data_IF_187248657170
#
_entry.id   IF_187248657170
#
_cell.length_a   1.000
_cell.length_b   1.000
_cell.length_c   1.000
_cell.angle_alpha   90.00
_cell.angle_beta   90.00
_cell.angle_gamma   90.00
#
_symmetry.space_group_name_H-M   'P 1'
#
loop_
_entity.id
_entity.type
_entity.pdbx_description
1 polymer ?
#
# COMPACT_ATOMS: atom_id res chain seq x y z
N UNK A 1 25.12 -27.87 31.15
CA UNK A 1 26.24 -28.30 30.43
C UNK A 1 25.75 -29.79 29.61
N UNK A 2 24.83 -30.01 29.98
CA UNK A 2 24.30 -31.03 28.91
C UNK A 2 23.79 -31.10 27.33
N UNK A 3 23.81 -29.26 27.31
CA UNK A 3 22.77 -29.61 26.37
C UNK A 3 23.60 -28.31 25.19
N UNK A 4 24.87 -28.27 25.70
CA UNK A 4 26.01 -27.91 24.86
C UNK A 4 26.49 -28.52 23.65
N UNK A 5 26.74 -29.82 24.31
CA UNK A 5 26.96 -31.27 23.53
C UNK A 5 26.15 -31.98 22.65
N UNK A 6 24.65 -32.20 23.06
CA UNK A 6 23.49 -32.17 22.04
C UNK A 6 23.87 -31.50 20.53
N UNK A 7 23.70 -30.01 20.78
CA UNK A 7 23.90 -29.12 19.82
C UNK A 7 25.07 -29.22 18.95
N UNK A 8 25.91 -29.57 19.54
CA UNK A 8 27.39 -29.59 18.46
C UNK A 8 27.33 -30.80 17.65
N UNK A 9 26.73 -31.75 18.50
CA UNK A 9 26.19 -33.59 17.74
C UNK A 9 25.17 -33.80 16.74
N UNK A 10 24.15 -32.78 16.59
CA UNK A 10 23.34 -31.95 15.61
C UNK A 10 24.07 -31.79 14.33
N UNK A 11 24.81 -30.48 14.84
CA UNK A 11 25.74 -30.01 13.67
C UNK A 11 26.35 -30.55 12.78
N UNK A 12 26.99 -31.48 13.80
CA UNK A 12 28.01 -32.49 12.70
C UNK A 12 27.26 -33.45 11.77
N UNK A 13 26.03 -34.20 12.06
CA UNK A 13 24.94 -34.83 11.25
C UNK A 13 24.48 -34.49 10.40
N UNK A 14 24.30 -32.47 10.39
CA UNK A 14 23.68 -32.13 9.23
C UNK A 14 24.96 -31.88 8.22
N UNK A 15 26.05 -31.77 8.90
CA UNK A 15 27.09 -31.29 7.85
C UNK A 15 27.25 -32.39 7.00
N UNK A 16 26.46 -33.83 6.97
CA UNK A 16 27.23 -35.21 5.79
C UNK A 16 26.04 -35.44 5.16
N UNK A 17 25.21 -34.31 4.33
CA UNK A 17 23.94 -34.98 3.64
C UNK A 17 24.11 -33.99 2.70
N UNK A 18 25.26 -32.88 1.99
CA UNK A 18 25.36 -32.44 1.12
C UNK A 18 26.25 -32.71 0.28
N UNK A 19 27.01 -34.30 0.17
CA UNK A 19 27.96 -34.76 -0.93
C UNK A 19 26.83 -35.72 -1.30
N UNK A 20 25.95 -35.57 -2.20
CA UNK A 20 25.56 -36.07 -3.33
C UNK A 20 25.78 -35.79 -4.65
N UNK A 21 27.04 -35.77 -5.82
CA UNK A 21 27.18 -35.46 -6.40
C UNK A 21 26.09 -35.53 -8.01
N UNK A 22 26.44 -34.57 -8.84
CA UNK A 22 25.89 -34.71 -10.11
C UNK A 22 26.17 -35.74 -11.28
N UNK A 23 25.38 -36.05 -12.23
CA UNK A 23 25.01 -36.38 -13.26
C UNK A 23 24.88 -36.15 -14.44
N UNK A 24 25.63 -35.77 -15.41
CA UNK A 24 24.97 -35.60 -16.73
C UNK A 24 25.28 -36.56 -17.29
N UNK A 25 23.90 -36.49 -18.32
CA UNK A 25 24.07 -36.67 -20.09
C UNK A 25 22.73 -37.13 -20.61
N UNK A 26 22.71 -36.31 -22.16
CA UNK A 26 21.64 -36.49 -22.90
C UNK A 26 21.14 -38.11 -23.50
N UNK A 27 20.56 -38.40 -24.66
CA UNK A 27 18.61 -39.09 -24.35
C UNK A 27 19.27 -40.45 -25.38
N UNK A 28 18.55 -41.28 -25.08
CA UNK A 28 18.73 -42.93 -26.13
C UNK A 28 16.93 -43.24 -25.55
N UNK A 29 16.46 -43.14 -26.67
CA UNK A 29 15.32 -44.18 -27.20
C UNK A 29 15.92 -44.94 -28.32
N UNK A 30 16.02 -46.75 -28.51
CA UNK A 30 14.67 -46.87 -29.15
C UNK A 30 14.06 -48.64 -28.22
N UNK A 31 12.39 -47.97 -29.00
CA UNK A 31 11.78 -49.85 -29.13
C UNK A 31 11.81 -50.84 -28.40
N UNK A 32 10.37 -51.37 -27.67
CA UNK A 32 9.72 -52.26 -28.73
C UNK A 32 8.33 -52.68 -27.72
N UNK A 33 6.95 -52.19 -28.78
CA UNK A 33 6.16 -53.44 -28.76
C UNK A 33 4.66 -53.16 -27.50
N UNK A 34 3.92 -53.36 -27.32
CA UNK A 34 2.54 -53.06 -28.73
C UNK A 34 1.37 -53.36 -27.66
N UNK A 35 0.46 -52.42 -27.72
CA UNK A 35 -1.27 -52.71 -27.88
C UNK A 35 -2.34 -51.95 -28.08
N UNK A 36 -2.85 -51.73 -28.94
CA UNK A 36 -4.26 -51.13 -28.38
C UNK A 36 -5.27 -49.84 -29.24
N UNK A 37 -5.69 -49.99 -30.37
CA UNK A 37 -6.48 -49.44 -30.68
C UNK A 37 -7.05 -48.59 -31.24
N UNK A 38 -7.07 -48.09 -32.82
CA UNK A 38 -7.65 -46.84 -33.71
C UNK A 38 -8.48 -46.06 -33.42
N UNK A 39 -8.88 -45.03 -33.80
CA UNK A 39 -9.97 -44.24 -34.69
C UNK A 39 -9.54 -43.15 -35.21
N UNK A 40 -9.06 -43.08 -36.35
CA UNK A 40 -9.47 -41.60 -37.50
C UNK A 40 -9.37 -40.54 -37.18
N UNK A 41 -8.99 -39.78 -37.89
CA UNK A 41 -9.07 -38.53 -38.90
C UNK A 41 -9.65 -37.62 -38.50
N UNK A 42 -8.90 -36.10 -38.77
CA UNK A 42 -8.32 -35.98 -40.43
C UNK A 42 -7.48 -34.60 -40.25
N UNK A 43 -6.65 -34.23 -41.29
CA UNK A 43 -5.66 -32.86 -41.09
C UNK A 43 -6.96 -32.30 -41.90
N UNK A 44 -6.41 -30.58 -41.45
CA UNK A 44 -6.86 -29.74 -42.49
C UNK A 44 -6.11 -28.46 -42.37
N UNK A 45 -4.97 -28.81 -43.23
CA UNK A 45 -4.37 -27.14 -43.19
C UNK A 45 -5.13 -26.11 -44.10
N UNK A 46 -4.71 -24.88 -43.86
CA UNK A 46 -5.07 -23.45 -45.03
C UNK A 46 -4.32 -22.79 -44.77
N UNK A 47 -3.60 -22.52 -44.70
CA UNK A 47 -2.70 -20.81 -44.93
C UNK A 47 -3.31 -19.98 -45.82
N UNK A 48 -3.73 -18.34 -45.64
CA UNK A 48 -3.81 -17.69 -46.05
C UNK A 48 -3.00 -16.30 -45.13
N UNK A 49 -2.30 -15.93 -46.00
CA UNK A 49 -1.37 -14.53 -45.68
C UNK A 49 -2.41 -13.39 -46.33
N UNK A 50 -2.42 -12.64 -45.13
CA UNK A 50 -2.68 -11.31 -46.24
C UNK A 50 -1.89 -10.02 -45.71
N UNK A 51 -0.85 -9.79 -46.43
CA UNK A 51 -0.81 -8.27 -46.51
C UNK A 51 -1.77 -7.41 -46.90
N UNK A 52 -1.97 -5.82 -45.93
CA UNK A 52 -2.17 -5.08 -46.17
C UNK A 52 -1.59 -3.50 -45.88
N UNK A 53 -0.81 -3.28 -46.84
CA UNK A 53 0.14 -1.94 -46.46
C UNK A 53 -0.84 -0.58 -46.87
N UNK A 54 -1.15 0.14 -46.23
CA UNK A 54 -1.39 1.81 -47.35
C UNK A 54 -1.98 2.57 -45.81
N UNK A 55 -1.13 3.74 -45.33
CA UNK A 55 -0.13 4.85 -45.79
C UNK A 55 -1.32 5.96 -44.87
N UNK A 56 -0.27 6.84 -44.36
CA UNK A 56 -0.83 8.44 -44.06
C UNK A 56 -1.79 8.60 -43.21
N UNK A 57 -1.28 8.95 -41.80
CA UNK A 57 -0.93 10.55 -41.67
C UNK A 57 -0.11 11.08 -40.95
N UNK A 58 0.79 11.68 -41.13
CA UNK A 58 1.13 12.79 -39.93
C UNK A 58 0.66 13.87 -39.20
N UNK A 59 1.03 14.56 -37.76
CA UNK A 59 1.24 15.79 -37.55
C UNK A 59 2.29 15.34 -36.33
N UNK A 60 3.38 16.20 -36.77
CA UNK A 60 4.53 16.85 -35.83
C UNK A 60 3.85 18.21 -35.29
N UNK A 61 3.72 18.27 -34.01
CA UNK A 61 4.35 19.61 -33.61
C UNK A 61 4.59 19.28 -31.78
N UNK A 62 5.71 19.35 -31.82
CA UNK A 62 6.82 20.50 -31.66
C UNK A 62 7.47 21.00 -30.25
N UNK A 63 8.46 20.65 -29.14
CA UNK A 63 8.69 21.05 -28.14
C UNK A 63 8.84 22.57 -28.07
N UNK A 64 8.83 22.71 -27.28
CA UNK A 64 9.92 23.45 -26.09
C UNK A 64 10.41 24.89 -26.51
N UNK A 65 10.17 25.95 -26.06
CA UNK A 65 11.40 26.80 -25.51
C UNK A 65 10.50 27.38 -24.30
N UNK A 66 12.44 27.68 -23.62
CA UNK A 66 11.98 27.99 -22.08
C UNK A 66 12.81 29.87 -22.72
N UNK A 67 11.79 30.77 -21.43
CA UNK A 67 12.58 31.50 -21.33
C UNK A 67 11.66 32.08 -19.58
N UNK A 68 13.28 32.36 -18.95
CA UNK A 68 13.48 33.12 -17.45
C UNK A 68 14.31 33.82 -17.62
N UNK A 69 14.66 35.03 -16.41
CA UNK A 69 13.47 35.68 -15.78
C UNK A 69 14.28 37.27 -16.14
N UNK A 70 13.23 38.38 -15.52
CA UNK A 70 13.82 39.62 -15.39
C UNK A 70 13.25 39.73 -13.89
N UNK A 71 14.45 40.28 -13.09
CA UNK A 71 14.22 41.20 -11.81
C UNK A 71 13.53 42.72 -12.43
N UNK A 72 13.42 43.44 -11.39
CA UNK A 72 13.31 44.19 -10.69
C UNK A 72 12.83 44.86 -10.05
N UNK A 73 13.46 45.51 -8.59
CA UNK A 73 13.08 45.77 -7.17
C UNK A 73 12.36 47.36 -7.20
N UNK A 74 11.97 47.33 -6.15
CA UNK A 74 11.46 48.78 -5.36
C UNK A 74 11.12 48.56 -3.96
N UNK A 75 11.60 49.07 -2.89
CA UNK A 75 11.73 49.81 -2.01
C UNK A 75 10.06 50.53 -1.64
N UNK A 76 9.97 51.52 -0.35
CA UNK A 76 10.46 51.13 0.84
C UNK A 76 9.37 52.40 1.74
N UNK A 77 9.80 51.89 3.14
CA UNK A 77 8.65 52.73 4.28
C UNK A 77 8.25 51.77 5.29
N UNK A 78 9.06 51.69 6.10
CA UNK A 78 8.72 52.56 7.84
C UNK A 78 8.27 53.02 8.15
N UNK A 79 7.59 52.42 10.08
CA UNK A 79 7.34 52.13 11.36
C UNK A 79 6.81 53.81 11.81
N UNK A 80 5.94 53.38 12.21
CA UNK A 80 5.81 54.00 13.61
C UNK A 80 4.82 53.48 14.60
N UNK A 81 5.64 53.24 16.48
CA UNK A 81 5.07 52.90 17.52
C UNK A 81 4.79 53.58 18.52
N UNK A 82 3.92 53.57 19.59
CA UNK A 82 3.53 53.69 20.92
C UNK A 82 2.97 55.05 20.79
N UNK A 83 1.97 54.96 22.23
CA UNK A 83 1.86 54.32 23.31
C UNK A 83 0.48 54.58 24.03
N UNK A 84 -0.68 54.04 24.50
CA UNK A 84 -1.40 54.01 26.07
C UNK A 84 -1.71 54.85 26.45
N UNK A 85 -3.06 54.94 27.12
CA UNK A 85 -3.12 53.96 28.13
C UNK A 85 -4.61 53.45 28.85
N UNK A 86 -5.04 52.37 29.17
CA UNK A 86 -5.95 51.72 30.28
C UNK A 86 -7.09 51.80 30.90
N UNK A 87 -7.82 50.51 30.59
CA UNK A 87 -8.88 50.28 31.33
C UNK A 87 -9.25 48.69 31.39
N UNK A 88 -9.69 48.45 32.72
CA UNK A 88 -9.91 46.71 33.20
C UNK A 88 -10.66 46.03 32.98
N UNK A 89 -11.06 44.59 32.58
CA UNK A 89 -11.95 43.54 33.05
C UNK A 89 -12.81 44.21 32.69
N UNK A 90 -14.15 43.04 32.16
CA UNK A 90 -14.63 41.71 32.77
C UNK A 90 -13.84 40.42 31.86
N UNK A 91 -13.35 39.22 32.28
CA UNK A 91 -13.12 38.28 32.18
C UNK A 91 -14.20 37.45 30.89
N UNK A 92 -13.92 37.49 29.68
CA UNK A 92 -14.68 36.77 28.26
C UNK A 92 -14.10 35.12 28.69
N UNK A 93 -15.21 34.18 28.77
CA UNK A 93 -15.26 33.43 29.02
C UNK A 93 -14.32 32.84 27.39
N UNK A 94 -13.22 31.24 27.65
CA UNK A 94 -12.98 30.82 26.25
C UNK A 94 -13.82 30.54 24.70
N UNK A 95 -13.43 31.14 24.25
CA UNK A 95 -14.31 30.86 22.87
C UNK A 95 -13.84 29.04 22.26
N UNK A 96 -14.84 28.68 22.99
CA UNK A 96 -15.00 27.19 22.10
C UNK A 96 -15.24 27.17 20.71
N UNK A 97 -13.60 27.13 20.16
CA UNK A 97 -13.63 26.83 18.16
C UNK A 97 -14.83 26.11 17.93
N UNK A 98 -15.02 26.87 16.50
CA UNK A 98 -16.63 26.07 15.94
C UNK A 98 -16.24 24.81 15.40
N UNK A 99 -16.80 24.05 16.38
CA UNK A 99 -16.47 22.19 15.71
C UNK A 99 -17.44 22.52 14.05
N UNK A 100 -16.83 22.33 13.51
CA UNK A 100 -17.69 22.66 11.96
C UNK A 100 -17.78 21.01 11.83
N UNK A 101 -18.85 21.02 11.88
CA UNK A 101 -18.81 19.12 11.71
C UNK A 101 -18.18 18.78 10.34
N UNK A 102 -17.54 17.65 10.67
CA UNK A 102 -16.72 16.95 9.23
C UNK A 102 -17.74 16.48 8.11
N UNK A 103 -17.24 17.08 7.09
CA UNK A 103 -17.53 16.60 5.67
C UNK A 103 -17.57 15.15 5.71
N UNK A 104 -18.88 14.83 5.61
CA UNK A 104 -19.13 13.13 5.02
C UNK A 104 -18.19 12.38 4.04
N UNK A 105 -17.37 13.14 3.11
CA UNK A 105 -15.98 12.94 2.17
C UNK A 105 -14.91 12.66 3.17
N UNK A 106 -15.01 12.97 4.07
CA UNK A 106 -13.76 12.75 5.13
C UNK A 106 -13.50 12.08 6.66
N UNK A 107 -15.13 11.15 6.16
CA UNK A 107 -14.95 10.67 7.44
C UNK A 107 -14.68 8.42 6.76
N UNK A 108 -14.32 8.28 7.07
CA UNK A 108 -13.69 6.64 7.40
C UNK A 108 -14.76 6.20 8.49
N UNK A 109 -15.25 5.36 8.24
CA UNK A 109 -16.39 4.03 8.76
C UNK A 109 -15.71 2.70 9.14
N UNK A 110 -15.89 2.61 10.69
CA UNK A 110 -15.41 0.85 11.28
C UNK A 110 -16.63 0.44 11.78
N UNK A 111 -16.75 -0.87 11.16
CA UNK A 111 -17.82 -1.39 11.71
C UNK A 111 -18.20 -2.99 11.73
N UNK A 112 -19.39 -3.91 11.96
CA UNK A 112 -19.16 -5.23 11.68
C UNK A 112 -19.14 -6.12 13.21
N UNK A 113 -18.88 -7.15 12.97
CA UNK A 113 -19.60 -8.05 14.36
C UNK A 113 -18.18 -8.23 14.90
N UNK A 114 -16.95 -8.20 14.30
CA UNK A 114 -15.93 -8.69 15.04
C UNK A 114 -15.35 -7.32 15.91
N UNK A 115 -16.19 -6.08 16.59
CA UNK A 115 -15.89 -5.25 16.90
C UNK A 115 -17.01 -5.10 18.27
N UNK A 116 -16.62 -4.60 19.12
CA UNK A 116 -18.00 -4.47 20.45
C UNK A 116 -18.33 -3.03 19.81
N UNK A 117 -17.42 -1.82 19.11
CA UNK A 117 -18.00 -0.57 18.75
C UNK A 117 -18.06 -0.09 17.64
N UNK A 118 -18.53 0.04 16.59
CA UNK A 118 -18.87 0.89 15.90
C UNK A 118 -17.91 2.41 16.22
N UNK A 119 -17.19 2.62 14.98
CA UNK A 119 -16.67 3.82 15.12
C UNK A 119 -16.52 4.58 13.64
N UNK A 120 -16.85 5.91 13.95
CA UNK A 120 -16.59 6.77 12.66
C UNK A 120 -15.12 7.58 13.15
N UNK A 121 -14.36 8.25 11.99
CA UNK A 121 -13.12 8.68 12.20
C UNK A 121 -12.88 10.07 11.54
N UNK A 122 -13.05 11.04 11.59
CA UNK A 122 -12.83 12.09 10.30
C UNK A 122 -10.89 12.27 10.16
N UNK A 123 -10.66 12.94 9.23
CA UNK A 123 -9.84 12.73 9.03
C UNK A 123 -8.48 13.59 9.96
N UNK A 124 -9.26 14.55 10.22
CA UNK A 124 -8.53 15.45 11.20
C UNK A 124 -8.46 14.79 12.66
N UNK A 125 -8.95 13.32 13.26
CA UNK A 125 -9.14 13.10 14.26
C UNK A 125 -8.14 11.87 13.86
N UNK A 126 -7.89 11.14 12.69
CA UNK A 126 -6.96 10.32 12.08
C UNK A 126 -5.16 10.79 12.63
N UNK A 127 -5.42 12.57 11.89
CA UNK A 127 -3.97 12.69 11.96
C UNK A 127 -3.80 13.48 13.30
N UNK A 128 -4.72 13.38 14.34
CA UNK A 128 -4.74 13.92 15.26
C UNK A 128 -3.56 12.44 16.62
N UNK A 129 -3.89 11.49 16.03
CA UNK A 129 -3.15 9.97 16.11
C UNK A 129 -1.76 9.78 16.55
N UNK A 130 -1.26 10.74 17.51
CA UNK A 130 0.18 10.88 16.81
C UNK A 130 1.35 9.95 17.66
N UNK A 131 0.44 9.27 18.45
CA UNK A 131 1.54 7.70 18.59
C UNK A 131 1.17 6.72 17.83
N UNK A 132 0.33 7.10 16.96
CA UNK A 132 0.53 5.81 16.10
C UNK A 132 0.62 6.27 14.23
N UNK A 133 1.42 7.52 14.50
CA UNK A 133 1.78 8.56 13.24
C UNK A 133 2.57 7.44 12.10
N UNK A 134 2.61 7.06 11.19
CA UNK A 134 4.02 6.32 9.99
C UNK A 134 4.19 7.11 9.39
N UNK A 135 5.09 7.53 8.92
CA UNK A 135 5.97 8.18 7.60
C UNK A 135 7.56 6.88 6.83
N UNK A 136 7.24 5.98 5.99
CA UNK A 136 7.87 6.09 5.44
C UNK A 136 7.89 5.68 3.79
N UNK A 137 8.65 5.13 2.91
CA UNK A 137 9.05 4.93 1.60
C UNK A 137 8.56 3.76 1.94
N UNK A 138 7.21 3.13 0.72
CA UNK A 138 7.20 1.55 0.05
C UNK A 138 7.58 1.28 -1.26
N UNK A 139 7.93 0.38 -1.33
CA UNK A 139 8.56 -0.23 -2.01
C UNK A 139 7.23 -1.01 -2.64
N UNK A 140 7.26 -1.15 -3.74
CA UNK A 140 5.62 -1.48 -4.53
C UNK A 140 6.14 -2.70 -5.89
N UNK A 141 5.24 -3.68 -6.13
CA UNK A 141 5.83 -4.60 -6.71
C UNK A 141 3.88 -4.41 -7.67
N UNK A 142 3.39 -4.55 -9.11
CA UNK A 142 2.61 -4.28 -9.46
C UNK A 142 2.52 -5.90 -10.24
N UNK A 143 1.35 -5.96 -10.84
CA UNK A 143 0.97 -7.13 -11.62
C UNK A 143 1.66 -7.39 -12.89
N UNK A 144 2.35 -6.46 -13.56
CA UNK A 144 2.89 -6.54 -14.61
C UNK A 144 4.42 -6.75 -14.13
N UNK A 145 5.05 -6.60 -13.32
CA UNK A 145 6.17 -6.63 -12.66
C UNK A 145 6.74 -5.02 -12.95
N UNK A 146 5.93 -4.03 -12.94
CA UNK A 146 6.89 -2.91 -12.53
C UNK A 146 6.86 -2.38 -10.85
N UNK A 147 8.24 -1.98 -10.83
CA UNK A 147 8.71 -1.64 -9.47
C UNK A 147 8.78 0.27 -9.43
N UNK A 148 8.34 0.27 -8.18
CA UNK A 148 7.95 2.06 -7.79
C UNK A 148 8.38 2.20 -6.07
N UNK A 149 8.68 3.11 -5.70
CA UNK A 149 8.68 3.70 -4.17
C UNK A 149 7.68 4.71 -4.04
N UNK A 150 6.88 4.85 -3.39
CA UNK A 150 5.96 5.55 -2.64
C UNK A 150 6.41 6.19 -1.18
N UNK A 151 6.56 7.74 -1.17
CA UNK A 151 6.57 7.92 0.54
C UNK A 151 5.28 8.15 1.15
N UNK A 152 4.81 7.32 2.34
CA UNK A 152 3.40 7.59 2.31
C UNK A 152 3.53 8.28 4.29
N UNK A 153 2.61 8.98 4.62
CA UNK A 153 2.33 9.36 5.33
C UNK A 153 0.53 8.74 6.23
N UNK A 154 0.71 7.91 7.26
CA UNK A 154 -0.61 7.36 8.13
C UNK A 154 -0.51 7.22 9.47
N UNK A 155 -1.84 6.29 9.40
CA UNK A 155 -1.80 5.91 10.91
C UNK A 155 -1.66 4.10 10.53
N UNK A 156 -1.08 3.48 11.42
CA UNK A 156 -1.02 2.35 11.78
C UNK A 156 -2.59 1.78 12.11
N UNK A 157 -2.91 0.51 11.19
CA UNK A 157 -4.11 0.11 11.17
C UNK A 157 -4.58 -0.36 12.92
N UNK A 158 -3.40 -0.99 13.21
CA UNK A 158 -3.84 -1.50 14.91
C UNK A 158 -4.19 -0.83 15.22
N UNK A 159 -3.16 0.93 15.12
CA UNK A 159 -4.25 1.39 16.26
C UNK A 159 -5.82 2.19 16.24
N UNK A 160 -6.48 2.02 14.93
CA UNK A 160 -7.58 2.24 14.55
C UNK A 160 -8.49 0.82 15.35
N UNK A 161 -8.19 -0.05 15.31
CA UNK A 161 -8.73 -1.27 15.16
C UNK A 161 -8.50 -1.41 16.73
N UNK A 162 -8.14 -1.13 17.53
CA UNK A 162 -7.72 -0.83 18.67
C UNK A 162 -8.75 -0.13 19.60
N UNK A 163 -8.88 0.88 18.74
CA UNK A 163 -10.71 2.01 19.02
C UNK A 163 -11.78 1.48 18.79
N UNK A 164 -12.06 0.38 18.35
CA UNK A 164 -13.22 -0.81 18.29
C UNK A 164 -13.22 -1.71 19.23
N UNK A 165 -12.25 -1.74 19.80
CA UNK A 165 -12.26 -3.06 20.54
C UNK A 165 -12.48 -4.16 19.64
N UNK A 166 -11.02 -4.76 18.88
CA UNK A 166 -11.52 -6.12 18.47
C UNK A 166 -12.04 -7.29 19.70
N UNK A 167 -12.48 -8.15 18.68
CA UNK A 167 -12.86 -9.34 19.62
C UNK A 167 -12.08 -10.67 19.34
N UNK A 168 -11.90 -11.40 20.21
CA UNK A 168 -11.61 -12.50 19.55
C UNK A 168 -11.52 -13.56 18.45
N UNK A 169 -13.59 -13.63 18.31
CA UNK A 169 -13.96 -13.95 17.11
C UNK A 169 -13.61 -13.66 16.02
N UNK A 170 -12.90 -12.51 16.04
CA UNK A 170 -12.77 -11.36 14.53
C UNK A 170 -11.97 -12.24 13.93
N UNK A 171 -12.19 -12.29 12.80
CA UNK A 171 -11.28 -13.12 11.60
C UNK A 171 -10.94 -12.82 10.07
N UNK A 172 -11.58 -11.66 9.88
CA UNK A 172 -11.39 -11.34 8.56
C UNK A 172 -12.05 -9.19 8.94
N UNK A 173 -11.15 -8.94 7.92
CA UNK A 173 -11.06 -7.41 7.88
C UNK A 173 -11.07 -6.94 6.25
N UNK A 174 -12.23 -5.89 5.93
CA UNK A 174 -12.72 -5.88 4.27
C UNK A 174 -12.43 -4.47 4.38
N UNK A 175 -11.52 -4.40 3.77
CA UNK A 175 -11.36 -2.66 3.14
C UNK A 175 -12.49 -2.92 2.06
N UNK A 176 -13.54 -1.32 2.33
CA UNK A 176 -14.00 -1.19 0.70
C UNK A 176 -13.91 0.21 0.44
N UNK A 177 -13.99 0.82 -0.76
CA UNK A 177 -13.61 1.49 -1.12
C UNK A 177 -14.86 2.35 -2.11
N UNK A 178 -14.74 3.75 -2.34
CA UNK A 178 -15.96 4.56 -2.72
C UNK A 178 -16.43 4.12 -3.59
N UNK A 179 -16.00 3.59 -4.73
CA UNK A 179 -16.01 3.04 -5.92
C UNK A 179 -17.09 1.22 -5.73
N UNK A 180 -17.08 0.73 -4.36
CA UNK A 180 -17.57 -0.40 -4.31
C UNK A 180 -16.23 -1.36 -4.11
N UNK A 181 -15.20 -1.62 -4.65
CA UNK A 181 -13.95 -2.36 -5.06
C UNK A 181 -13.89 -2.97 -3.18
N UNK A 182 -13.22 -3.97 -3.09
CA UNK A 182 -13.75 -4.50 -1.75
C UNK A 182 -11.98 -5.42 -1.63
N UNK A 183 -11.40 -5.18 -0.64
CA UNK A 183 -9.92 -6.03 -0.25
C UNK A 183 -10.28 -6.83 1.11
N UNK A 184 -10.02 -7.97 1.19
CA UNK A 184 -10.06 -8.75 2.23
C UNK A 184 -8.61 -9.05 2.89
N UNK A 185 -8.10 -9.11 3.90
CA UNK A 185 -7.21 -9.55 5.21
C UNK A 185 -7.51 -10.38 5.88
N UNK A 186 -7.05 -11.24 6.53
CA UNK A 186 -7.09 -11.71 8.06
C UNK A 186 -6.81 -11.38 8.88
N UNK A 187 -7.68 -10.95 10.11
CA UNK A 187 -7.18 -10.67 11.19
C UNK A 187 -5.58 -9.88 11.40
N UNK A 188 -4.89 -11.04 11.34
CA UNK A 188 -3.72 -11.53 11.76
C UNK A 188 -2.56 -10.88 10.32
N UNK A 189 -2.96 -10.45 9.22
CA UNK A 189 -2.15 -9.91 8.31
C UNK A 189 -2.64 -8.49 8.30
N UNK A 190 -3.73 -8.07 8.88
CA UNK A 190 -3.63 -6.75 9.33
C UNK A 190 -3.08 -6.62 10.36
N UNK A 191 -2.91 -7.18 11.27
CA UNK A 191 -2.34 -6.59 12.58
C UNK A 191 -0.37 -6.74 12.36
N UNK A 192 0.12 -7.60 11.54
CA UNK A 192 1.43 -7.66 10.87
C UNK A 192 2.11 -6.39 10.85
N UNK A 193 3.28 -6.55 11.68
CA UNK A 193 4.05 -5.36 11.54
C UNK A 193 5.81 -5.00 11.06
N UNK A 194 5.56 -6.40 10.65
CA UNK A 194 7.04 -6.73 9.69
C UNK A 194 7.19 -7.28 8.42
N UNK A 195 5.95 -6.98 7.55
CA UNK A 195 5.80 -6.78 5.52
C UNK A 195 7.28 -6.29 5.64
N UNK A 196 7.67 -6.29 5.07
CA UNK A 196 9.34 -6.28 3.99
C UNK A 196 9.49 -5.31 3.15
N UNK A 197 10.41 -4.79 2.48
CA UNK A 197 11.39 -4.31 1.30
C UNK A 197 12.01 -5.50 1.06
N UNK A 198 11.67 -5.82 -0.14
CA UNK A 198 12.36 -7.06 -1.07
C UNK A 198 14.00 -6.45 -1.43
N UNK A 199 14.62 -5.51 -1.37
CA UNK A 199 15.67 -4.02 -1.92
C UNK A 199 16.35 -3.95 -0.95
N UNK A 200 15.32 -3.53 0.39
CA UNK A 200 16.07 -3.24 1.66
C UNK A 200 15.08 -4.38 3.03
N UNK A 201 16.14 -5.22 2.71
CA UNK A 201 15.88 -6.19 4.13
C UNK A 201 15.60 -6.23 5.89
N UNK A 202 15.90 -4.65 5.56
CA UNK A 202 16.12 -4.00 7.25
C UNK A 202 14.59 -3.44 7.79
N UNK A 203 14.10 -3.35 6.86
CA UNK A 203 12.68 -2.48 6.81
C UNK A 203 11.88 -3.38 7.32
N UNK A 204 11.05 -2.99 8.38
CA UNK A 204 9.81 -3.44 8.90
C UNK A 204 8.39 -2.70 8.92
N UNK A 205 7.45 -2.92 7.71
CA UNK A 205 6.34 -1.92 8.12
C UNK A 205 5.28 -2.64 8.29
N UNK A 206 4.36 -2.17 9.01
CA UNK A 206 2.87 -1.91 9.38
C UNK A 206 1.90 -1.51 8.51
N UNK A 207 1.03 -2.35 8.38
CA UNK A 207 -0.32 -1.85 7.47
C UNK A 207 -0.66 -0.32 8.28
N UNK A 208 -0.97 0.17 7.17
CA UNK A 208 -1.44 1.56 7.39
C UNK A 208 -2.65 2.20 6.47
N UNK A 209 -3.11 2.70 7.25
CA UNK A 209 -4.18 4.01 6.46
C UNK A 209 -3.58 5.28 6.08
N UNK A 210 -3.04 5.58 4.90
CA UNK A 210 -2.54 6.66 4.51
C UNK A 210 -3.31 7.77 4.30
N UNK A 211 -3.25 8.66 4.09
CA UNK A 211 -4.17 10.16 4.05
C UNK A 211 -2.98 10.93 3.07
N UNK A 212 -1.43 10.83 2.44
CA UNK A 212 -0.41 11.51 1.84
C UNK A 212 0.57 10.69 1.43
N UNK A 213 0.40 10.92 -0.05
CA UNK A 213 1.14 10.51 -0.95
C UNK A 213 2.31 11.36 -1.49
N UNK A 214 4.02 11.16 -1.98
CA UNK A 214 4.76 11.39 -2.62
C UNK A 214 4.89 13.21 -2.05
N UNK A 215 4.46 13.88 -1.03
CA UNK A 215 4.79 15.33 -1.18
C UNK A 215 2.72 15.62 -0.92
N UNK A 216 2.03 15.09 -1.34
CA UNK A 216 0.76 15.80 -1.51
C UNK A 216 -0.33 14.88 -0.42
N UNK A 217 -1.05 15.81 0.19
CA UNK A 217 -2.14 15.17 0.40
C UNK A 217 -3.22 14.66 -0.32
N UNK A 218 -4.04 13.44 0.22
CA UNK A 218 -5.54 13.17 -0.74
C UNK A 218 -6.28 14.46 -0.80
N UNK A 219 -7.06 14.09 -2.46
CA UNK A 219 -7.72 15.83 -1.98
C UNK A 219 -9.43 14.94 -1.54
N UNK A 220 -10.10 15.50 -0.69
CA UNK A 220 -11.48 14.91 -0.56
C UNK A 220 -12.65 15.10 -1.65
N UNK A 221 -12.33 16.29 -2.22
CA UNK A 221 -12.78 16.47 -3.32
C UNK A 221 -12.85 15.31 -4.78
N UNK A 222 -11.95 14.97 -4.84
CA UNK A 222 -12.00 13.61 -5.83
C UNK A 222 -12.07 11.85 -4.98
N UNK A 223 -12.35 11.87 -4.04
CA UNK A 223 -12.67 10.73 -3.40
C UNK A 223 -12.26 10.58 -1.71
N UNK A 224 -12.88 9.92 -0.89
CA UNK A 224 -12.46 9.58 0.28
C UNK A 224 -10.37 9.50 0.90
N UNK A 225 -10.30 10.74 1.39
CA UNK A 225 -9.21 10.90 1.36
C UNK A 225 -8.06 10.04 1.93
N UNK A 226 -8.93 8.34 2.29
CA UNK A 226 -8.05 7.28 2.76
C UNK A 226 -7.61 5.80 1.71
N UNK A 227 -6.39 4.94 2.32
CA UNK A 227 -5.92 4.58 1.49
C UNK A 227 -5.16 3.64 2.17
N UNK A 228 -5.03 2.54 2.13
CA UNK A 228 -4.80 0.81 2.33
C UNK A 228 -3.06 1.20 1.83
N UNK A 229 -2.33 0.76 2.86
CA UNK A 229 -0.90 0.59 2.56
C UNK A 229 0.08 -0.65 3.10
N UNK A 230 0.58 -1.33 2.08
CA UNK A 230 1.18 -2.60 3.03
C UNK A 230 2.28 -2.86 2.46
N UNK A 231 3.25 -3.49 3.32
CA UNK A 231 4.32 -4.12 2.67
C UNK A 231 4.67 -5.31 2.07
N UNK A 232 5.54 -6.02 1.28
CA UNK A 232 5.66 -7.23 0.70
C UNK A 232 5.78 -8.43 2.02
N UNK A 233 5.08 -9.39 1.56
CA UNK A 233 5.19 -10.61 2.78
C UNK A 233 6.09 -11.31 3.03
N UNK A 234 6.82 -11.51 1.62
CA UNK A 234 8.14 -12.28 1.10
C UNK A 234 8.98 -11.51 -0.22
N UNK A 235 10.02 -11.91 -0.44
CA UNK A 235 10.57 -11.21 -2.08
C UNK A 235 9.53 -11.76 -3.44
N UNK A 236 9.48 -10.96 -4.26
CA UNK A 236 8.54 -11.06 -4.92
C UNK A 236 7.06 -11.18 -4.82
N UNK A 237 6.66 -10.55 -3.19
CA UNK A 237 5.23 -10.71 -3.28
C UNK A 237 4.46 -9.50 -4.13
N UNK A 238 3.25 -9.31 -4.66
CA UNK A 238 2.77 -8.55 -5.23
C UNK A 238 1.84 -7.43 -4.90
N UNK A 239 2.39 -6.71 -3.93
CA UNK A 239 1.58 -6.16 -3.33
C UNK A 239 1.14 -4.34 -3.62
N UNK A 240 1.16 -4.17 -4.65
CA UNK A 240 0.23 -2.70 -5.25
C UNK A 240 -0.95 -3.08 -5.53
N UNK A 241 -1.53 -4.05 -5.74
CA UNK A 241 -2.82 -4.17 -6.28
C UNK A 241 -3.78 -4.72 -5.09
N UNK A 242 -3.25 -4.51 -3.44
CA UNK A 242 -3.95 -4.39 -2.62
C UNK A 242 -3.65 -3.23 -1.85
N UNK A 243 -3.45 -2.25 -2.41
CA UNK A 243 -3.33 -0.76 -2.10
C UNK A 243 -4.38 -0.26 -2.26
N UNK A 244 -5.52 -0.17 -1.78
CA UNK A 244 -7.33 0.09 -1.84
C UNK A 244 -7.16 1.77 -1.22
N UNK A 245 -7.63 2.23 -2.56
CA UNK A 245 -7.76 3.88 -2.87
C UNK A 245 -9.10 4.25 -1.81
N UNK A 246 -9.35 5.50 -1.65
CA UNK A 246 -10.84 5.97 -1.75
C UNK A 246 -11.39 4.83 -0.64
N UNK A 247 -10.91 4.49 0.64
CA UNK A 247 -11.25 3.62 1.84
C UNK A 247 -12.80 4.55 2.16
N UNK A 248 -13.86 4.25 2.37
CA UNK A 248 -15.21 4.49 2.50
C UNK A 248 -15.22 3.95 3.45
N UNK A 249 -15.00 2.71 4.18
CA UNK A 249 -15.36 1.52 4.82
C UNK A 249 -14.82 0.27 5.72
N UNK A 250 -14.55 0.39 6.51
CA UNK A 250 -13.48 -0.97 7.02
C UNK A 250 -14.66 -2.10 7.85
N UNK A 251 -14.84 -3.12 7.39
CA UNK A 251 -16.40 -4.41 8.17
C UNK A 251 -14.98 -5.18 8.86
N UNK A 252 -15.30 -5.61 10.11
CA UNK A 252 -14.75 -6.59 10.76
C UNK A 252 -15.74 -7.38 11.11
N UNK A 253 -15.23 -8.73 11.07
CA UNK A 253 -16.21 -10.07 11.37
C UNK A 253 -15.59 -11.04 12.02
#
# INVERSE_FOLDING_TARGET
>A
MKNKTLFILFVLILSLILLTACSSNTPSAPNAEEAGETQQVEESDKNIQDENKTDVETSKQDETTVEKPEETTSDTDTISEAEKPKSQQPEKLPEETPQTKPDEKTLLHIEGSGIENPITLSLDELKSMKDAYYEDDFFSLNSYGTEEYFHFKGIKIKAILDKGILKDSASTITFIASDGYKHEMSVEQTLKEDYIDEHNPEKRYPVIIAWHENGKDYDPNKGAPFRLVIGQKEPGDVNKPQWVQNIVKIIIE
#
